data_IF_059672171007
#
_entry.id   IF_059672171007
#
_cell.length_a   1.000
_cell.length_b   1.000
_cell.length_c   1.000
_cell.angle_alpha   90.00
_cell.angle_beta   90.00
_cell.angle_gamma   90.00
#
_symmetry.space_group_name_H-M   'P 1'
#
loop_
_entity.id
_entity.type
_entity.pdbx_description
1 polymer ?
#
# COMPACT_ATOMS: atom_id res chain seq x y z
N UNK A 1 14.63 2.88 46.03
CA UNK A 1 13.68 2.14 45.56
C UNK A 1 12.03 2.71 45.42
N UNK A 2 11.55 2.12 44.00
CA UNK A 2 10.04 2.48 44.01
C UNK A 2 9.26 1.45 44.28
N UNK A 3 8.66 1.09 45.69
CA UNK A 3 8.45 0.13 46.66
C UNK A 3 6.62 -0.37 45.75
N UNK A 4 6.17 0.78 45.01
CA UNK A 4 5.19 0.29 44.09
C UNK A 4 5.47 -0.42 42.95
N UNK A 5 6.59 0.15 41.86
CA UNK A 5 7.23 -0.51 40.97
C UNK A 5 7.72 -1.95 41.26
N UNK A 6 8.23 -2.20 42.03
CA UNK A 6 8.65 -3.47 42.58
C UNK A 6 7.71 -4.74 43.02
N UNK A 7 6.21 -4.03 43.97
CA UNK A 7 5.35 -4.82 43.66
C UNK A 7 4.44 -5.26 42.51
N UNK A 8 4.44 -3.91 41.50
CA UNK A 8 4.24 -4.60 39.89
C UNK A 8 5.11 -5.52 39.33
N UNK A 9 6.54 -5.34 39.38
CA UNK A 9 6.91 -6.44 38.44
C UNK A 9 6.82 -7.75 39.48
N UNK A 10 6.59 -8.06 40.77
CA UNK A 10 6.51 -9.02 41.60
C UNK A 10 5.73 -9.80 41.17
N UNK A 11 3.96 -9.15 40.49
CA UNK A 11 2.69 -9.97 40.07
C UNK A 11 2.43 -9.69 38.92
N UNK A 12 3.57 -9.52 37.90
CA UNK A 12 3.41 -9.74 36.72
C UNK A 12 3.12 -11.22 35.70
N UNK A 13 3.44 -12.34 36.61
CA UNK A 13 3.26 -13.85 36.47
C UNK A 13 1.76 -13.71 36.65
N UNK A 14 1.02 -13.01 37.31
CA UNK A 14 -0.52 -13.39 38.05
C UNK A 14 -1.28 -13.00 36.74
N UNK A 15 -2.48 -13.51 36.69
CA UNK A 15 -4.27 -13.48 35.88
C UNK A 15 -3.90 -11.55 36.33
N UNK A 16 -4.93 -11.36 35.11
CA UNK A 16 -5.64 -9.92 35.21
C UNK A 16 -6.66 -9.47 36.54
N UNK A 17 -6.93 -10.36 36.64
CA UNK A 17 -8.01 -10.54 37.84
C UNK A 17 -6.96 -10.09 39.01
N UNK A 18 -6.16 -11.09 39.63
CA UNK A 18 -5.53 -11.44 40.57
C UNK A 18 -4.06 -10.29 40.61
N UNK A 19 -4.02 -9.63 39.71
CA UNK A 19 -3.07 -8.17 39.39
C UNK A 19 -3.98 -7.01 40.01
N UNK A 20 -5.02 -7.11 39.56
CA UNK A 20 -6.19 -5.99 40.02
C UNK A 20 -6.55 -5.99 41.56
N UNK A 21 -6.60 -7.32 41.91
CA UNK A 21 -6.92 -7.06 43.76
C UNK A 21 -5.62 -7.19 44.42
N UNK A 22 -4.35 -7.12 43.79
CA UNK A 22 -3.40 -7.18 44.46
C UNK A 22 -2.90 -5.48 44.05
N UNK A 23 -3.11 -4.47 43.28
CA UNK A 23 -2.79 -3.33 43.28
C UNK A 23 -4.18 -2.46 43.89
N UNK A 24 -5.29 -2.96 44.23
CA UNK A 24 -6.70 -2.47 44.53
C UNK A 24 -6.25 -1.23 45.95
N UNK A 25 -4.99 -1.29 46.49
CA UNK A 25 -4.61 -0.37 47.36
C UNK A 25 -4.11 1.15 47.22
N UNK A 26 -3.57 0.45 45.72
CA UNK A 26 -3.16 1.64 45.01
C UNK A 26 -3.53 3.00 44.10
N UNK A 27 -3.67 4.48 44.65
CA UNK A 27 -4.47 5.31 43.58
C UNK A 27 -4.29 4.53 41.99
N UNK A 28 -5.64 5.07 41.58
CA UNK A 28 -5.66 4.52 39.58
C UNK A 28 -3.98 5.16 38.86
N UNK A 29 -4.10 6.13 39.46
CA UNK A 29 -3.04 7.14 38.78
C UNK A 29 -1.60 6.24 38.55
N UNK A 30 -1.56 6.06 40.04
CA UNK A 30 0.07 5.27 40.38
C UNK A 30 0.14 3.66 39.72
N UNK A 31 -1.39 2.82 40.02
CA UNK A 31 -1.41 1.76 38.86
C UNK A 31 -0.76 2.27 37.21
N UNK A 32 -1.37 3.03 36.63
CA UNK A 32 -1.07 3.40 35.63
C UNK A 32 0.21 4.10 35.18
N UNK A 33 0.64 4.53 36.27
CA UNK A 33 2.30 5.01 36.09
C UNK A 33 3.23 3.90 36.56
N UNK A 34 2.94 3.14 37.32
CA UNK A 34 4.01 1.70 37.20
C UNK A 34 3.48 0.91 36.22
N UNK A 35 2.31 0.28 35.84
CA UNK A 35 2.10 -0.41 34.53
C UNK A 35 2.92 0.17 33.51
N UNK A 36 2.70 1.43 33.16
CA UNK A 36 3.15 2.41 31.98
C UNK A 36 5.32 2.24 31.89
N UNK A 37 5.45 2.18 33.28
CA UNK A 37 7.05 1.76 33.56
C UNK A 37 7.54 0.89 33.00
N UNK A 38 6.52 -0.44 33.46
CA UNK A 38 7.50 -1.37 33.25
C UNK A 38 6.93 -2.16 31.89
N UNK A 39 5.79 -1.59 31.69
CA UNK A 39 5.70 -1.70 29.97
C UNK A 39 6.45 -1.21 28.89
N UNK A 40 7.52 0.29 29.41
CA UNK A 40 8.40 0.60 28.72
C UNK A 40 9.51 0.10 28.70
N UNK A 41 9.96 -0.40 29.51
CA UNK A 41 10.73 -1.49 30.07
C UNK A 41 11.29 -2.38 29.50
N UNK A 42 9.90 -3.20 29.43
CA UNK A 42 9.62 -4.34 28.41
C UNK A 42 9.83 -3.84 26.72
N UNK A 43 9.44 -3.03 26.19
CA UNK A 43 9.35 -2.82 25.00
C UNK A 43 11.01 -2.58 24.87
N UNK A 44 11.63 -1.57 25.47
CA UNK A 44 13.46 -1.24 25.40
C UNK A 44 14.04 -2.48 25.47
N UNK A 45 13.43 -3.70 26.50
CA UNK A 45 14.65 -4.70 26.44
C UNK A 45 14.12 -5.40 25.26
N UNK A 46 13.10 -5.42 24.58
CA UNK A 46 12.65 -6.43 23.66
C UNK A 46 13.34 -5.86 22.36
N UNK A 47 13.96 -4.32 21.86
CA UNK A 47 14.45 -3.64 21.30
C UNK A 47 15.66 -4.16 21.21
N UNK A 48 16.49 -4.00 22.46
CA UNK A 48 17.64 -3.58 22.78
C UNK A 48 18.34 -5.56 22.28
N UNK A 49 17.44 -6.15 22.79
CA UNK A 49 17.79 -8.10 22.68
C UNK A 49 17.89 -8.43 20.95
N UNK A 50 16.75 -7.57 20.44
CA UNK A 50 17.05 -7.46 18.79
C UNK A 50 17.83 -6.92 18.10
N UNK A 51 18.20 -5.92 18.41
CA UNK A 51 19.40 -4.87 17.96
C UNK A 51 20.69 -5.70 18.03
N UNK A 52 20.94 -6.08 19.34
CA UNK A 52 22.03 -7.00 20.05
C UNK A 52 23.66 -7.07 19.41
N UNK A 53 23.41 -5.41 19.56
CA UNK A 53 25.01 -4.30 18.89
C UNK A 53 25.37 -4.70 17.08
N UNK A 54 24.08 -4.77 16.38
CA UNK A 54 23.85 -5.28 14.86
C UNK A 54 23.90 -3.73 14.83
N UNK A 55 24.16 -3.02 13.51
CA UNK A 55 24.35 -2.25 12.53
C UNK A 55 22.86 -2.30 11.60
N UNK A 56 21.56 -1.53 12.67
CA UNK A 56 20.32 -1.83 11.74
C UNK A 56 20.62 -1.02 10.19
N UNK A 57 21.40 0.37 9.89
CA UNK A 57 21.17 0.68 9.22
C UNK A 57 21.57 -0.48 7.37
N UNK A 58 23.13 -1.49 8.06
CA UNK A 58 23.47 -2.65 7.52
C UNK A 58 22.69 -3.48 7.21
N UNK A 59 22.11 -3.65 8.78
CA UNK A 59 20.88 -4.89 8.62
C UNK A 59 20.17 -4.88 7.15
N UNK A 60 19.40 -3.56 7.46
CA UNK A 60 18.37 -3.21 6.50
C UNK A 60 18.80 -3.64 4.59
N UNK A 61 20.05 -2.91 4.19
CA UNK A 61 20.52 -2.85 2.70
C UNK A 61 21.04 -4.39 2.89
N UNK A 62 21.38 -5.55 3.88
CA UNK A 62 21.63 -6.91 3.28
C UNK A 62 21.12 -7.58 3.43
N UNK A 63 19.31 -7.70 4.54
CA UNK A 63 18.64 -8.56 4.60
C UNK A 63 17.10 -7.85 4.97
N UNK A 64 16.90 -7.28 4.22
CA UNK A 64 15.55 -6.54 3.98
C UNK A 64 14.06 -7.23 4.54
N UNK A 65 14.70 -8.07 4.10
CA UNK A 65 13.07 -9.26 4.75
C UNK A 65 13.54 -8.98 6.42
N UNK A 66 14.40 -8.87 7.11
CA UNK A 66 14.07 -9.29 8.13
C UNK A 66 13.60 -8.39 8.94
N UNK A 67 14.04 -6.99 8.41
CA UNK A 67 13.40 -5.49 8.95
C UNK A 67 12.11 -5.58 8.46
N UNK A 68 11.88 -6.15 7.77
CA UNK A 68 10.00 -6.05 7.22
C UNK A 68 9.16 -7.12 7.77
N UNK A 69 9.68 -8.24 8.13
CA UNK A 69 9.19 -9.07 9.13
C UNK A 69 9.07 -8.62 10.41
N UNK A 70 10.06 -7.43 10.87
CA UNK A 70 10.04 -7.36 12.55
C UNK A 70 9.85 -6.20 12.89
N UNK A 71 8.31 -5.82 13.47
CA UNK A 71 7.86 -3.94 13.52
C UNK A 71 9.05 -3.34 14.51
N UNK A 72 9.49 -4.25 15.45
CA UNK A 72 10.22 -3.36 16.25
C UNK A 72 11.57 -2.39 15.53
N UNK A 73 12.12 -3.70 14.75
CA UNK A 73 13.22 -3.58 14.29
C UNK A 73 12.90 -2.37 12.98
N UNK A 74 12.02 -2.74 12.36
CA UNK A 74 11.62 -1.20 12.04
C UNK A 74 11.08 0.07 12.18
N UNK A 75 10.47 0.24 13.38
CA UNK A 75 10.20 1.27 14.16
C UNK A 75 11.56 1.92 14.52
N UNK A 76 12.80 0.92 15.12
CA UNK A 76 14.22 1.63 15.39
C UNK A 76 14.61 2.52 13.80
N UNK A 77 14.66 1.42 13.10
CA UNK A 77 15.08 2.08 11.75
C UNK A 77 14.66 3.55 11.37
N UNK A 78 13.10 3.91 11.37
CA UNK A 78 13.00 4.83 11.49
C UNK A 78 12.79 6.02 12.20
N UNK A 79 13.34 5.45 13.72
CA UNK A 79 13.34 6.59 14.75
C UNK A 79 12.17 7.08 15.33
N UNK A 80 10.94 5.96 15.37
CA UNK A 80 9.97 6.08 15.95
C UNK A 80 10.12 5.56 17.39
N UNK A 81 8.76 6.22 18.44
CA UNK A 81 8.90 5.52 19.55
C UNK A 81 8.61 3.65 19.67
N UNK A 82 9.72 3.29 20.47
CA UNK A 82 9.32 2.14 20.93
C UNK A 82 7.87 1.33 21.79
N UNK A 83 7.33 2.28 21.98
CA UNK A 83 6.63 2.37 23.71
C UNK A 83 5.63 3.18 22.51
N UNK A 84 4.08 2.33 21.89
CA UNK A 84 3.41 3.06 21.39
C UNK A 84 2.52 3.91 21.65
N UNK A 85 2.17 4.31 22.94
CA UNK A 85 1.59 5.57 23.93
C UNK A 85 2.68 6.91 23.36
N UNK A 86 4.25 6.52 23.90
CA UNK A 86 4.87 7.76 23.44
C UNK A 86 4.84 8.34 22.13
N UNK A 87 4.45 7.57 21.23
CA UNK A 87 4.36 8.28 19.39
C UNK A 87 3.12 8.51 19.41
N UNK A 88 1.76 7.99 20.10
CA UNK A 88 0.57 8.30 19.88
C UNK A 88 0.69 9.93 20.94
N UNK A 89 0.43 10.17 22.20
CA UNK A 89 0.99 11.29 22.86
C UNK A 89 1.90 12.26 21.91
N UNK A 90 2.98 12.06 21.38
CA UNK A 90 3.56 13.25 20.41
C UNK A 90 2.53 13.38 18.90
N UNK A 91 2.18 12.76 18.70
CA UNK A 91 1.45 12.82 17.50
C UNK A 91 0.35 14.01 17.82
N UNK A 92 -0.49 13.24 18.82
CA UNK A 92 -1.80 14.06 19.38
C UNK A 92 -1.01 15.62 19.81
N UNK A 93 -0.07 15.91 20.12
CA UNK A 93 0.25 16.79 21.10
C UNK A 93 0.72 18.27 19.43
N UNK A 94 1.58 17.64 18.56
CA UNK A 94 2.37 18.08 17.29
C UNK A 94 1.02 18.42 16.07
N UNK A 95 0.21 17.25 16.16
CA UNK A 95 -1.46 17.83 15.27
C UNK A 95 -2.81 18.10 16.09
N UNK A 96 -1.97 19.11 17.37
CA UNK A 96 -3.03 19.84 18.34
C UNK A 96 -4.69 18.72 18.42
N UNK A 97 -4.31 16.97 18.53
CA UNK A 97 -5.56 16.83 18.63
C UNK A 97 -6.04 15.74 17.49
N UNK A 98 -5.81 16.53 16.41
CA UNK A 98 -6.34 15.91 15.30
C UNK A 98 -6.26 14.91 14.82
N UNK A 99 -5.20 14.29 15.37
CA UNK A 99 -5.01 12.70 15.18
C UNK A 99 -4.63 12.36 16.62
N UNK A 100 -4.81 11.13 16.70
CA UNK A 100 -5.34 10.01 17.77
C UNK A 100 -3.76 9.20 17.73
N UNK A 101 -3.23 8.98 16.80
CA UNK A 101 -2.59 7.61 16.53
C UNK A 101 -1.74 7.84 15.15
N UNK A 102 -0.53 7.66 15.33
CA UNK A 102 0.36 7.29 14.35
C UNK A 102 0.23 6.90 12.94
N UNK A 103 -0.46 5.68 12.57
CA UNK A 103 -0.72 4.91 11.44
C UNK A 103 -1.93 5.75 11.35
N UNK A 104 -2.80 5.94 12.22
CA UNK A 104 -4.21 6.36 11.43
C UNK A 104 -4.10 7.66 11.22
N UNK A 105 -2.25 8.34 11.03
CA UNK A 105 -2.35 10.04 10.65
C UNK A 105 -1.35 9.19 9.20
N UNK A 106 -0.65 8.29 9.46
CA UNK A 106 -0.14 8.09 8.03
C UNK A 106 -0.88 7.89 6.76
N UNK A 107 -2.13 6.90 7.44
CA UNK A 107 -3.66 6.89 6.20
C UNK A 107 -4.23 7.99 5.95
N UNK A 108 -4.37 8.24 6.99
CA UNK A 108 -5.33 10.05 6.87
C UNK A 108 -4.01 10.58 5.46
N UNK A 109 -2.55 10.68 5.19
CA UNK A 109 -2.07 11.62 4.66
C UNK A 109 -2.14 10.42 3.10
N UNK A 110 -1.99 9.62 3.08
CA UNK A 110 -1.75 8.71 1.42
C UNK A 110 -3.00 8.29 1.09
N UNK A 111 -3.94 8.70 2.47
CA UNK A 111 -5.36 8.71 1.34
C UNK A 111 -6.09 9.82 1.01
N UNK A 112 -5.00 11.10 0.99
CA UNK A 112 -5.40 12.31 1.03
C UNK A 112 -5.92 12.76 -0.12
N UNK A 113 -6.04 11.90 -1.29
CA UNK A 113 -6.31 11.56 -2.59
C UNK A 113 -7.94 11.75 -2.46
N UNK A 114 -8.78 10.96 -1.51
CA UNK A 114 -10.32 11.02 -1.53
C UNK A 114 -11.21 11.62 -1.69
N UNK A 115 -12.45 11.34 -0.96
CA UNK A 115 -13.64 12.24 -1.01
C UNK A 115 -13.50 12.81 0.05
N UNK A 116 -12.61 12.66 1.31
CA UNK A 116 -12.68 13.64 2.66
C UNK A 116 -11.30 14.56 2.24
N UNK A 117 -11.18 15.72 2.43
CA UNK A 117 -10.36 16.24 2.67
C UNK A 117 -9.88 16.52 4.13
N UNK A 118 -9.35 15.77 5.22
CA UNK A 118 -9.76 15.95 6.94
C UNK A 118 -8.26 17.55 6.80
N UNK A 119 -8.88 18.70 7.61
CA UNK A 119 -7.58 19.24 8.02
C UNK A 119 -7.05 18.64 8.74
N UNK A 120 -5.42 18.67 7.75
CA UNK A 120 -3.98 18.28 8.53
C UNK A 120 -3.08 19.10 8.74
N UNK A 121 -2.76 19.64 9.68
CA UNK A 121 -1.69 20.81 9.89
C UNK A 121 -0.36 20.47 9.16
N UNK A 122 0.13 21.37 8.62
CA UNK A 122 1.33 21.44 8.46
C UNK A 122 2.66 20.91 9.04
N UNK A 123 2.51 20.76 10.54
CA UNK A 123 3.34 19.85 11.37
C UNK A 123 3.18 18.65 11.44
N UNK A 124 1.89 18.16 10.95
CA UNK A 124 1.29 16.86 10.75
C UNK A 124 2.01 16.49 9.37
N UNK A 125 1.93 17.18 8.68
CA UNK A 125 2.29 16.93 6.90
C UNK A 125 3.67 16.42 7.10
N UNK A 126 4.43 17.48 8.22
CA UNK A 126 6.05 17.62 8.03
C UNK A 126 6.26 16.11 8.88
N UNK A 127 5.59 15.98 10.20
CA UNK A 127 5.29 14.67 11.32
C UNK A 127 5.60 13.46 10.30
N UNK A 128 4.50 13.48 9.34
CA UNK A 128 4.30 11.76 8.60
C UNK A 128 5.63 11.99 7.28
N UNK A 129 6.22 13.11 6.77
CA UNK A 129 7.64 13.30 6.04
C UNK A 129 8.57 12.38 6.74
N UNK A 130 8.98 12.80 8.16
CA UNK A 130 10.08 12.25 9.04
C UNK A 130 9.61 11.06 9.46
N UNK A 131 8.78 9.87 9.05
CA UNK A 131 8.76 8.92 9.36
C UNK A 131 7.90 8.80 11.21
N UNK A 132 7.17 9.68 11.60
CA UNK A 132 6.96 9.98 12.76
C UNK A 132 7.88 9.81 13.70
N UNK A 133 8.98 10.25 13.22
CA UNK A 133 10.52 10.36 13.79
C UNK A 133 10.17 10.98 15.84
N UNK A 134 10.71 10.03 16.76
CA UNK A 134 10.15 10.98 18.32
C UNK A 134 10.87 11.63 18.59
N UNK A 135 10.11 12.84 18.78
CA UNK A 135 10.75 13.97 19.42
C UNK A 135 10.12 14.60 20.91
N UNK A 136 10.91 13.67 21.48
CA UNK A 136 10.57 14.25 22.87
C UNK A 136 11.71 14.26 24.25
N UNK A 137 11.75 15.55 24.33
CA UNK A 137 13.22 15.45 25.50
C UNK A 137 14.55 15.84 24.65
N UNK A 138 14.48 16.58 23.55
CA UNK A 138 15.83 16.49 22.75
C UNK A 138 15.41 18.18 22.34
N UNK A 139 16.89 18.39 22.07
CA UNK A 139 17.43 20.61 21.45
C UNK A 139 16.27 20.35 19.47
N UNK A 140 16.23 19.38 19.87
CA UNK A 140 15.88 19.03 18.14
C UNK A 140 14.29 19.42 17.83
N UNK A 141 14.20 20.35 16.82
CA UNK A 141 12.70 20.77 16.90
C UNK A 141 12.38 19.71 15.18
N UNK A 142 11.29 19.99 15.42
CA UNK A 142 10.44 19.14 13.99
C UNK A 142 11.20 19.61 12.74
N UNK A 143 11.02 21.19 12.49
CA UNK A 143 11.60 21.95 11.11
C UNK A 143 12.85 21.48 11.15
N UNK A 144 13.63 21.35 11.94
CA UNK A 144 15.08 20.98 12.33
C UNK A 144 15.33 19.95 11.38
N UNK A 145 14.52 18.60 12.04
CA UNK A 145 14.40 17.22 11.30
C UNK A 145 14.16 17.29 10.09
N UNK A 146 13.30 17.91 9.51
CA UNK A 146 12.56 18.09 8.56
C UNK A 146 13.44 18.30 7.64
N UNK A 147 14.55 19.54 7.59
CA UNK A 147 15.65 19.26 6.82
C UNK A 147 16.45 18.83 6.22
N UNK A 148 16.95 18.56 7.81
CA UNK A 148 17.90 16.72 7.50
C UNK A 148 17.56 15.56 6.64
N UNK A 149 16.12 15.25 7.23
CA UNK A 149 15.58 14.33 5.95
C UNK A 149 15.63 14.56 4.62
N UNK A 150 14.89 16.00 4.35
CA UNK A 150 15.02 16.97 3.09
C UNK A 150 16.32 16.49 2.29
N UNK A 151 17.78 16.80 2.89
CA UNK A 151 18.98 16.25 2.59
C UNK A 151 19.28 15.10 2.54
N UNK A 152 18.77 14.15 3.49
CA UNK A 152 19.14 12.74 3.47
C UNK A 152 18.57 12.10 2.36
N UNK A 153 17.72 12.91 1.86
CA UNK A 153 16.60 12.16 0.43
C UNK A 153 17.16 12.90 -0.78
N UNK A 154 17.43 13.98 -0.82
CA UNK A 154 18.22 14.37 -1.87
C UNK A 154 19.74 14.07 -2.46
N UNK A 155 20.18 13.59 -1.40
CA UNK A 155 21.85 12.98 -1.59
C UNK A 155 21.92 11.40 -1.30
N UNK A 156 20.55 10.63 -1.18
CA UNK A 156 20.22 9.28 -1.00
C UNK A 156 21.44 8.74 -0.02
N UNK A 157 21.44 9.75 0.89
CA UNK A 157 22.36 8.77 1.87
C UNK A 157 21.99 7.25 2.35
N UNK A 158 23.04 6.36 3.01
CA UNK A 158 23.06 5.44 3.23
C UNK A 158 21.94 5.35 4.09
N UNK A 159 21.57 6.01 4.85
CA UNK A 159 20.61 5.74 6.06
C UNK A 159 18.98 6.18 5.85
N UNK A 160 18.52 6.95 4.27
CA UNK A 160 17.88 7.37 4.10
C UNK A 160 17.35 5.45 3.14
N UNK A 161 17.96 5.29 2.64
CA UNK A 161 18.56 4.05 1.46
C UNK A 161 17.91 3.13 2.48
N UNK A 162 18.42 2.68 3.40
CA UNK A 162 18.07 2.16 5.02
C UNK A 162 16.36 2.47 5.47
N UNK A 163 16.01 3.64 5.40
CA UNK A 163 14.59 3.66 6.19
C UNK A 163 14.08 3.02 4.93
N UNK A 164 13.69 3.63 3.86
CA UNK A 164 13.41 3.33 2.03
C UNK A 164 13.05 1.89 2.22
N UNK A 165 13.56 0.64 2.76
CA UNK A 165 13.33 -0.55 2.56
C UNK A 165 12.60 -0.84 4.07
N UNK A 166 12.66 -0.14 5.26
CA UNK A 166 11.47 -0.09 6.57
C UNK A 166 10.38 0.38 6.33
N UNK A 167 9.77 1.52 4.79
CA UNK A 167 8.77 1.63 4.81
C UNK A 167 7.96 0.93 4.18
N UNK A 168 6.87 1.18 4.67
CA UNK A 168 5.46 -0.19 3.55
C UNK A 168 4.79 1.23 3.32
N UNK A 169 4.10 0.17 1.59
CA UNK A 169 3.62 1.06 0.63
C UNK A 169 2.71 2.39 1.10
N UNK A 170 2.02 2.20 1.97
CA UNK A 170 1.08 3.17 2.68
C UNK A 170 2.41 4.35 3.52
N UNK A 171 3.09 4.33 3.99
CA UNK A 171 4.26 5.19 4.40
C UNK A 171 4.83 6.02 3.01
N UNK A 172 5.21 5.15 2.32
CA UNK A 172 5.47 5.62 0.84
C UNK A 172 5.05 6.60 0.31
N UNK A 173 3.55 6.15 0.31
CA UNK A 173 3.01 7.08 0.00
C UNK A 173 2.24 8.12 0.57
N UNK A 174 2.07 8.16 2.00
CA UNK A 174 1.75 9.14 2.90
C UNK A 174 3.59 10.13 2.46
N UNK A 175 4.46 9.91 2.49
CA UNK A 175 5.70 10.40 2.55
C UNK A 175 5.61 11.69 0.87
N UNK A 176 5.35 10.51 -0.18
CA UNK A 176 5.32 11.54 -1.11
C UNK A 176 4.06 12.56 -1.51
N UNK A 177 2.89 12.06 -0.55
CA UNK A 177 1.83 13.50 -0.74
C UNK A 177 2.64 14.31 -0.09
N UNK A 178 2.87 14.02 1.36
CA UNK A 178 3.29 15.18 2.11
C UNK A 178 4.63 16.05 1.39
N UNK A 179 5.91 15.05 0.79
CA UNK A 179 6.77 15.97 0.00
C UNK A 179 6.11 16.95 -1.48
N UNK A 180 4.70 16.77 -1.94
CA UNK A 180 3.96 17.82 -2.48
C UNK A 180 3.21 18.66 -1.65
N UNK A 181 2.82 18.61 -0.95
CA UNK A 181 2.09 19.58 0.05
C UNK A 181 2.89 20.86 0.93
N UNK A 182 3.89 19.93 1.64
CA UNK A 182 4.94 20.57 2.19
C UNK A 182 5.02 22.10 1.52
N UNK A 183 6.27 22.14 0.83
CA UNK A 183 6.27 23.65 0.02
C UNK A 183 5.15 24.73 -0.34
N UNK A 184 4.04 23.93 -0.96
CA UNK A 184 3.13 25.04 -0.96
C UNK A 184 2.52 25.57 0.20
N UNK A 185 2.34 24.46 1.21
CA UNK A 185 1.99 24.85 2.64
C UNK A 185 3.04 25.56 3.22
N UNK A 186 4.48 26.21 2.94
CA UNK A 186 5.51 26.97 4.09
C UNK A 186 5.00 28.46 2.61
N UNK A 187 4.65 28.51 2.53
CA UNK A 187 4.36 29.52 1.33
C UNK A 187 2.69 30.42 1.58
N UNK A 188 1.98 29.53 2.37
CA UNK A 188 0.90 30.33 3.17
C UNK A 188 1.02 31.52 4.65
N UNK A 189 0.20 32.26 4.71
CA UNK A 189 0.34 33.17 5.95
C UNK A 189 -0.04 32.84 6.93
N UNK A 190 0.58 33.43 8.24
CA UNK A 190 -0.23 32.88 9.34
C UNK A 190 -1.67 32.70 10.01
N UNK A 191 -2.14 33.60 9.04
CA UNK A 191 -3.56 33.75 8.96
C UNK A 191 -4.34 32.44 7.92
N UNK A 192 -4.01 31.74 6.77
CA UNK A 192 -4.44 31.05 6.49
C UNK A 192 -4.30 29.86 7.36
N UNK A 193 -2.97 29.48 7.66
CA UNK A 193 -2.42 28.47 8.92
C UNK A 193 -3.29 28.30 10.03
N UNK A 194 -4.37 29.20 10.49
CA UNK A 194 -4.93 29.86 11.60
C UNK A 194 -6.29 29.72 10.85
N UNK A 195 -7.09 29.35 10.15
CA UNK A 195 -8.29 28.80 9.72
C UNK A 195 -9.04 28.11 10.21
N UNK A 196 -9.97 28.34 10.40
CA UNK A 196 -11.15 26.91 10.89
C UNK A 196 -10.68 25.47 10.43
N UNK A 197 -11.29 24.44 11.19
CA UNK A 197 -11.09 22.95 10.31
C UNK A 197 -11.73 23.14 9.23
N UNK A 198 -12.96 23.55 8.53
CA UNK A 198 -13.81 23.66 7.69
C UNK A 198 -12.94 24.05 6.20
N UNK A 199 -12.72 25.49 6.86
CA UNK A 199 -12.13 26.36 5.83
C UNK A 199 -10.22 25.87 5.29
N UNK A 200 -9.99 25.16 6.44
CA UNK A 200 -8.26 24.81 5.89
C UNK A 200 -8.67 23.59 5.41
N UNK A 201 -9.44 22.85 5.42
CA UNK A 201 -9.87 21.81 4.50
C UNK A 201 -10.03 22.20 2.93
N UNK A 202 -10.57 23.07 2.96
CA UNK A 202 -10.99 23.86 1.45
C UNK A 202 -9.86 24.31 0.72
N UNK A 203 -8.66 25.22 1.37
CA UNK A 203 -7.70 25.33 1.16
C UNK A 203 -6.50 24.76 1.38
N UNK A 204 -6.57 23.21 1.86
CA UNK A 204 -6.17 22.10 1.22
C UNK A 204 -6.19 21.07 -0.04
N UNK A 205 -7.61 21.86 0.21
CA UNK A 205 -8.47 20.43 -1.30
C UNK A 205 -7.53 21.64 -2.69
N UNK A 206 -7.55 22.74 -2.77
CA UNK A 206 -7.21 23.71 -3.67
C UNK A 206 -5.48 23.91 -3.63
N UNK A 207 -4.35 23.98 -2.54
CA UNK A 207 -3.44 23.43 -2.89
C UNK A 207 -2.90 22.46 -3.63
N UNK A 208 -3.80 21.03 -2.66
CA UNK A 208 -3.94 19.85 -3.68
C UNK A 208 -3.94 19.62 -5.03
N UNK A 209 -4.91 20.47 -5.93
CA UNK A 209 -4.87 20.48 -7.36
C UNK A 209 -3.63 21.42 -7.78
N UNK A 210 -2.72 21.72 -7.04
CA UNK A 210 -2.03 22.32 -7.87
C UNK A 210 -0.77 21.84 -7.49
N UNK A 211 -0.69 21.49 -6.31
CA UNK A 211 0.63 21.15 -5.81
C UNK A 211 0.78 19.70 -5.87
N UNK A 212 -0.13 18.69 -6.29
CA UNK A 212 0.03 17.29 -6.89
C UNK A 212 0.13 17.44 -8.09
N UNK A 213 0.62 16.08 -8.85
CA UNK A 213 0.86 16.06 -10.41
C UNK A 213 -0.84 15.95 -10.75
N UNK A 214 -0.81 16.00 -12.38
CA UNK A 214 -2.38 15.69 -12.75
C UNK A 214 -1.96 14.04 -12.81
N UNK A 215 -3.23 13.55 -12.98
CA UNK A 215 -3.46 12.64 -13.25
C UNK A 215 -2.71 11.42 -14.26
N UNK A 216 -2.78 10.20 -14.75
CA UNK A 216 -2.25 9.70 -15.56
C UNK A 216 -2.73 10.29 -16.72
N UNK A 217 -2.46 10.13 -17.90
CA UNK A 217 -3.58 10.46 -19.02
C UNK A 217 -4.76 9.73 -19.01
N UNK A 218 -4.22 8.29 -19.01
CA UNK A 218 -5.32 7.05 -18.90
C UNK A 218 -6.71 7.48 -17.65
N UNK A 219 -6.71 8.19 -16.90
CA UNK A 219 -7.38 8.28 -15.76
C UNK A 219 -7.84 9.55 -16.24
N UNK A 220 -7.66 10.49 -16.90
CA UNK A 220 -8.07 11.89 -17.65
C UNK A 220 -8.85 11.47 -18.58
N UNK A 221 -8.57 10.92 -19.50
CA UNK A 221 -9.15 9.91 -20.36
C UNK A 221 -10.58 9.31 -20.07
N UNK A 222 -10.00 8.66 -19.16
CA UNK A 222 -11.65 7.37 -18.58
C UNK A 222 -12.81 8.33 -17.79
N UNK A 223 -12.16 9.46 -17.05
CA UNK A 223 -12.65 10.43 -16.37
C UNK A 223 -13.70 11.89 -17.07
N UNK A 224 -12.88 12.19 -17.83
CA UNK A 224 -13.78 13.20 -19.00
C UNK A 224 -14.33 12.31 -19.95
N UNK A 225 -14.02 11.16 -20.44
CA UNK A 225 -15.03 10.81 -21.18
C UNK A 225 -16.81 9.63 -20.52
N UNK A 226 -16.07 9.48 -18.43
CA UNK A 226 -17.19 8.94 -18.19
C UNK A 226 -17.03 7.71 -19.09
N UNK A 227 -15.88 6.88 -19.02
CA UNK A 227 -16.30 5.46 -19.77
C UNK A 227 -15.86 4.48 -18.72
N UNK A 228 -16.90 3.50 -18.83
CA UNK A 228 -16.27 2.36 -18.01
C UNK A 228 -14.77 1.61 -18.44
N UNK A 229 -14.62 1.40 -17.20
CA UNK A 229 -12.62 0.55 -17.74
C UNK A 229 -12.54 -0.40 -16.95
N UNK A 230 -11.49 -1.10 -17.12
CA UNK A 230 -11.08 -2.58 -16.50
C UNK A 230 -10.78 -3.88 -17.91
N UNK A 231 -11.54 -5.00 -17.72
CA UNK A 231 -10.89 -5.99 -18.94
C UNK A 231 -12.29 -6.75 -18.28
N UNK A 232 -12.31 -7.33 -19.97
CA UNK A 232 -13.23 -8.90 -20.26
C UNK A 232 -12.61 -9.96 -19.39
N UNK A 233 -13.28 -10.68 -18.65
CA UNK A 233 -13.03 -11.66 -17.67
C UNK A 233 -13.69 -13.17 -17.91
N UNK A 234 -12.75 -13.99 -17.91
CA UNK A 234 -13.47 -15.63 -17.64
C UNK A 234 -12.95 -16.59 -16.52
N UNK A 235 -13.49 -17.29 -16.76
CA UNK A 235 -13.53 -18.71 -15.93
C UNK A 235 -12.81 -19.64 -16.44
N UNK A 236 -11.88 -20.43 -15.87
CA UNK A 236 -11.72 -21.63 -16.28
C UNK A 236 -13.20 -22.72 -16.54
N UNK A 237 -12.65 -23.38 -17.05
CA UNK A 237 -13.86 -24.70 -16.98
C UNK A 237 -14.27 -25.47 -16.07
N UNK A 238 -12.67 -25.44 -15.04
CA UNK A 238 -13.03 -26.09 -13.77
C UNK A 238 -13.96 -25.14 -12.55
N UNK A 239 -13.24 -23.79 -12.66
CA UNK A 239 -14.05 -22.68 -11.97
C UNK A 239 -15.76 -22.48 -12.12
N UNK A 240 -16.12 -23.35 -13.43
CA UNK A 240 -17.51 -22.59 -14.05
C UNK A 240 -18.24 -23.87 -13.41
N UNK A 241 -17.12 -25.50 -13.89
CA UNK A 241 -18.56 -26.64 -13.34
C UNK A 241 -18.44 -26.13 -11.87
N UNK A 242 -17.63 -26.09 -11.18
CA UNK A 242 -17.48 -26.48 -9.54
C UNK A 242 -18.28 -24.40 -8.59
N UNK A 243 -18.28 -23.49 -9.48
CA UNK A 243 -19.16 -22.45 -8.67
C UNK A 243 -19.82 -21.44 -9.70
N UNK A 244 -19.71 -21.81 -10.92
CA UNK A 244 -20.76 -21.15 -11.75
C UNK A 244 -22.16 -20.69 -11.64
N UNK A 245 -22.74 -21.77 -10.43
CA UNK A 245 -23.85 -21.98 -10.01
C UNK A 245 -24.02 -20.11 -8.63
N UNK A 246 -22.93 -20.40 -8.22
CA UNK A 246 -22.57 -19.83 -6.81
C UNK A 246 -21.39 -18.28 -7.46
N UNK A 247 -21.32 -18.10 -8.62
CA UNK A 247 -19.79 -17.36 -8.91
C UNK A 247 -19.52 -15.76 -8.18
N UNK A 248 -21.74 -15.01 -8.25
CA UNK A 248 -21.24 -13.72 -7.71
C UNK A 248 -20.51 -13.78 -6.12
N UNK A 249 -21.26 -14.53 -5.06
CA UNK A 249 -21.15 -15.06 -3.59
C UNK A 249 -19.24 -14.91 -3.66
N UNK A 250 -18.98 -16.00 -4.52
CA UNK A 250 -17.71 -16.78 -4.69
C UNK A 250 -16.74 -15.36 -5.15
N UNK A 251 -17.03 -14.82 -5.88
CA UNK A 251 -16.18 -13.59 -6.54
C UNK A 251 -16.27 -12.42 -5.50
N UNK A 252 -17.52 -12.49 -4.83
CA UNK A 252 -17.27 -11.01 -3.90
C UNK A 252 -16.60 -11.53 -2.67
N UNK A 253 -16.44 -12.95 -2.21
CA UNK A 253 -15.84 -13.37 -1.09
C UNK A 253 -13.95 -13.06 -1.46
N UNK A 254 -13.66 -13.16 -2.85
CA UNK A 254 -12.27 -13.43 -3.11
C UNK A 254 -11.88 -11.72 -3.24
N UNK A 255 -12.76 -10.84 -3.80
CA UNK A 255 -12.32 -9.25 -3.83
C UNK A 255 -12.74 -8.63 -2.38
N UNK A 256 -13.35 -9.07 -1.20
CA UNK A 256 -13.47 -8.40 -0.23
C UNK A 256 -12.63 -9.16 0.55
N UNK A 257 -11.50 -9.95 0.53
CA UNK A 257 -10.56 -10.80 1.46
C UNK A 257 -9.69 -9.23 1.55
N UNK A 258 -9.07 -9.26 2.73
CA UNK A 258 -8.12 -8.39 3.14
C UNK A 258 -7.10 -8.01 1.86
N UNK A 259 -6.99 -7.06 1.28
CA UNK A 259 -6.04 -7.45 0.11
C UNK A 259 -5.16 -6.20 0.63
N UNK A 260 -3.75 -6.15 0.65
CA UNK A 260 -2.50 -5.12 0.84
C UNK A 260 -2.83 -4.36 -0.75
N UNK A 261 -3.42 -3.04 -0.06
CA UNK A 261 -3.57 -1.66 -0.57
C UNK A 261 -3.72 -1.71 -2.14
N UNK A 262 -4.99 -1.19 -2.60
CA UNK A 262 -4.96 -0.11 -3.49
C UNK A 262 -5.09 0.81 -2.52
N UNK A 263 -4.51 2.35 -2.87
CA UNK A 263 -4.34 2.79 -4.48
C UNK A 263 -2.74 3.59 -4.41
N UNK A 264 -1.60 3.24 -5.35
CA UNK A 264 -1.19 4.23 -5.63
C UNK A 264 -1.04 5.06 -6.55
N UNK A 265 -2.17 5.35 -7.24
CA UNK A 265 -2.55 6.10 -8.52
C UNK A 265 -3.20 7.14 -8.27
N UNK A 266 -2.81 8.45 -8.64
CA UNK A 266 -3.00 9.10 -7.71
C UNK A 266 -4.15 10.10 -9.13
N UNK A 267 -5.63 10.81 -8.73
CA UNK A 267 -6.68 10.96 -8.81
C UNK A 267 -7.32 12.56 -9.15
N UNK A 268 -6.05 13.30 -8.18
CA UNK A 268 -6.23 14.32 -7.47
C UNK A 268 -7.77 14.60 -7.17
N UNK A 269 -8.12 13.74 -6.86
CA UNK A 269 -9.43 13.98 -5.53
C UNK A 269 -10.58 13.22 -6.34
N UNK A 270 -10.53 12.56 -7.64
CA UNK A 270 -11.56 12.30 -8.11
C UNK A 270 -11.36 10.68 -8.04
N UNK A 271 -10.35 10.00 -7.06
CA UNK A 271 -10.34 8.16 -7.08
C UNK A 271 -12.02 7.72 -7.21
N UNK A 272 -13.07 8.16 -6.36
CA UNK A 272 -14.20 7.78 -6.08
C UNK A 272 -14.99 7.58 -7.38
N UNK A 273 -15.09 8.73 -8.35
CA UNK A 273 -15.53 8.88 -9.82
C UNK A 273 -14.82 7.98 -10.41
N UNK A 274 -13.76 7.58 -10.39
CA UNK A 274 -13.14 6.50 -10.74
C UNK A 274 -13.08 5.37 -10.83
N UNK A 275 -13.07 4.94 -9.50
CA UNK A 275 -13.96 3.79 -8.88
C UNK A 275 -15.38 3.08 -9.38
N UNK A 276 -16.00 4.07 -9.42
CA UNK A 276 -17.54 4.17 -9.97
C UNK A 276 -17.40 4.01 -11.39
N UNK A 277 -16.74 4.47 -12.15
CA UNK A 277 -16.22 3.52 -13.70
C UNK A 277 -15.62 2.23 -13.40
N UNK A 278 -15.29 1.67 -12.85
CA UNK A 278 -14.66 0.24 -12.92
C UNK A 278 -15.40 -0.53 -13.12
N UNK A 279 -15.37 -1.65 -14.34
CA UNK A 279 -16.01 -2.29 -14.65
C UNK A 279 -15.19 -4.15 -14.80
N UNK A 280 -16.14 -5.11 -13.95
CA UNK A 280 -16.02 -6.21 -14.68
C UNK A 280 -16.64 -7.32 -15.92
N UNK A 281 -16.03 -7.04 -17.10
CA UNK A 281 -16.94 -7.35 -18.52
C UNK A 281 -16.78 -9.22 -18.11
N UNK A 282 -17.64 -9.32 -17.63
CA UNK A 282 -17.91 -11.10 -17.80
C UNK A 282 -18.50 -11.81 -19.03
N UNK A 283 -17.27 -12.10 -19.74
CA UNK A 283 -17.64 -12.86 -21.00
C UNK A 283 -18.90 -14.43 -20.48
N UNK A 284 -19.28 -14.69 -22.19
CA UNK A 284 -20.20 -16.15 -22.02
C UNK A 284 -18.69 -17.12 -21.85
N UNK A 285 -18.71 -18.16 -21.91
CA UNK A 285 -18.04 -19.39 -21.93
C UNK A 285 -17.79 -19.49 -23.42
N UNK A 286 -17.42 -20.22 -23.84
CA UNK A 286 -16.65 -19.97 -25.74
C UNK A 286 -17.22 -21.38 -25.76
N UNK A 287 -17.56 -22.02 -26.65
CA UNK A 287 -17.63 -23.61 -27.51
C UNK A 287 -16.32 -23.78 -28.00
N UNK A 288 -15.83 -24.91 -27.29
CA UNK A 288 -14.27 -25.24 -27.33
C UNK A 288 -13.76 -25.67 -28.78
N UNK A 289 -14.83 -26.22 -29.70
CA UNK A 289 -14.20 -26.96 -30.86
C UNK A 289 -13.18 -27.00 -31.65
N UNK A 290 -13.09 -28.30 -30.35
CA UNK A 290 -11.95 -29.20 -30.54
C UNK A 290 -10.73 -27.90 -30.85
N UNK A 291 -10.57 -27.25 -30.19
CA UNK A 291 -9.33 -26.09 -29.04
C UNK A 291 -9.61 -27.02 -28.36
N UNK A 292 -7.95 -26.58 -27.75
CA UNK A 292 -7.88 -26.71 -26.14
C UNK A 292 -8.36 -25.40 -25.06
N UNK A 293 -8.82 -25.06 -24.33
CA UNK A 293 -9.27 -23.91 -23.67
C UNK A 293 -8.30 -22.37 -23.72
N UNK A 294 -7.27 -22.60 -23.81
CA UNK A 294 -6.62 -21.12 -23.48
C UNK A 294 -6.95 -20.66 -25.11
N UNK A 295 -6.61 -21.28 -26.08
CA UNK A 295 -6.89 -21.17 -27.54
C UNK A 295 -8.55 -20.88 -28.01
N UNK A 296 -9.35 -21.51 -27.09
CA UNK A 296 -10.88 -21.12 -27.39
C UNK A 296 -10.86 -19.62 -26.82
N UNK A 297 -10.72 -19.53 -25.66
CA UNK A 297 -10.69 -18.53 -25.02
C UNK A 297 -9.97 -17.40 -25.69
N UNK A 298 -8.77 -17.13 -26.59
CA UNK A 298 -8.13 -16.37 -27.27
C UNK A 298 -9.36 -16.07 -28.44
N UNK A 299 -9.78 -16.95 -29.21
CA UNK A 299 -10.44 -17.13 -30.07
C UNK A 299 -11.93 -16.14 -30.01
N UNK A 300 -12.40 -16.88 -28.74
CA UNK A 300 -13.91 -15.85 -28.37
C UNK A 300 -13.18 -14.85 -28.01
N UNK A 301 -12.37 -13.79 -27.49
CA UNK A 301 -12.34 -12.73 -26.67
C UNK A 301 -11.97 -11.61 -28.08
N UNK A 302 -11.40 -12.62 -29.05
CA UNK A 302 -10.94 -11.74 -30.17
C UNK A 302 -12.54 -11.78 -30.81
N UNK A 303 -13.26 -12.04 -30.69
CA UNK A 303 -14.65 -11.82 -31.59
C UNK A 303 -15.46 -11.22 -30.38
N UNK A 304 -15.86 -11.17 -28.99
CA UNK A 304 -16.36 -10.55 -28.40
C UNK A 304 -15.80 -8.92 -28.24
N UNK A 305 -14.53 -9.18 -28.23
CA UNK A 305 -13.48 -7.64 -27.72
C UNK A 305 -14.22 -6.63 -29.02
N UNK A 306 -15.34 -6.91 -30.25
CA UNK A 306 -15.55 -6.29 -31.50
C UNK A 306 -16.97 -6.28 -31.02
N UNK A 307 -17.52 -6.35 -29.95
CA UNK A 307 -18.72 -6.13 -29.64
C UNK A 307 -18.84 -5.11 -28.45
N UNK A 308 -17.66 -4.49 -27.67
CA UNK A 308 -17.13 -3.65 -26.90
C UNK A 308 -17.42 -2.21 -27.04
N UNK A 309 -17.98 -1.59 -26.36
CA UNK A 309 -19.01 -0.21 -27.15
C UNK A 309 -17.92 0.65 -26.29
N UNK A 310 -17.13 0.59 -25.41
CA UNK A 310 -16.41 1.27 -24.47
C UNK A 310 -14.51 0.88 -24.70
N UNK A 311 -14.18 2.40 -24.74
CA UNK A 311 -12.46 2.29 -25.28
C UNK A 311 -11.62 1.48 -23.98
N UNK A 312 -12.35 1.71 -22.94
CA UNK A 312 -11.63 1.87 -21.65
C UNK A 312 -11.49 0.37 -21.09
N UNK A 313 -12.38 -0.48 -21.88
CA UNK A 313 -12.26 -1.94 -21.63
C UNK A 313 -11.18 -2.29 -22.48
N UNK A 314 -10.16 -3.08 -21.92
CA UNK A 314 -9.09 -3.64 -22.53
C UNK A 314 -8.98 -4.62 -23.67
N UNK A 315 -8.51 -3.85 -24.41
CA UNK A 315 -9.08 -5.00 -25.98
C UNK A 315 -7.63 -5.88 -26.12
N UNK A 316 -6.72 -5.70 -25.35
CA UNK A 316 -5.20 -6.12 -26.05
C UNK A 316 -4.90 -7.75 -25.20
N UNK A 317 -5.82 -7.56 -24.10
CA UNK A 317 -5.41 -8.46 -22.76
C UNK A 317 -6.68 -8.49 -21.94
N UNK A 318 -6.98 -10.27 -21.87
CA UNK A 318 -8.28 -10.50 -21.13
C UNK A 318 -7.49 -11.39 -19.63
N UNK A 319 -8.15 -11.26 -18.38
CA UNK A 319 -8.10 -11.93 -17.19
C UNK A 319 -8.88 -13.20 -17.21
N UNK A 320 -8.44 -14.82 -16.69
CA UNK A 320 -9.01 -15.67 -16.82
C UNK A 320 -8.55 -16.26 -14.78
N UNK A 321 -9.83 -16.34 -14.17
CA UNK A 321 -9.36 -16.64 -12.84
C UNK A 321 -9.21 -18.27 -13.11
N UNK A 322 -8.06 -18.33 -12.27
CA UNK A 322 -7.77 -19.98 -12.23
C UNK A 322 -8.53 -20.56 -11.03
N UNK A 323 -8.49 -21.90 -11.04
CA UNK A 323 -9.38 -22.69 -9.50
C UNK A 323 -8.46 -22.26 -8.36
N UNK A 324 -7.19 -22.39 -8.79
CA UNK A 324 -6.17 -22.21 -7.78
C UNK A 324 -6.02 -20.60 -6.71
N UNK A 325 -7.40 -19.56 -7.55
CA UNK A 325 -7.04 -18.51 -6.83
C UNK A 325 -8.87 -18.50 -6.02
N UNK A 326 -9.64 -19.52 -5.88
CA UNK A 326 -10.21 -19.95 -5.00
C UNK A 326 -9.70 -20.78 -4.23
N UNK A 327 -10.05 -20.18 -2.19
CA UNK A 327 -9.66 -20.61 -1.27
C UNK A 327 -10.76 -22.39 -1.01
N UNK A 328 -9.87 -22.96 -0.30
CA UNK A 328 -10.70 -24.18 0.15
C UNK A 328 -11.37 -24.08 1.51
N UNK A 329 -11.03 -22.74 2.53
CA UNK A 329 -11.72 -22.73 3.32
C UNK A 329 -11.53 -21.40 3.58
N UNK A 330 -12.45 -20.65 3.64
CA UNK A 330 -12.90 -19.54 4.10
C UNK A 330 -12.39 -18.52 5.72
N UNK A 331 -11.46 -19.55 6.22
CA UNK A 331 -10.47 -19.03 7.30
C UNK A 331 -9.53 -19.91 7.35
N UNK A 332 -8.96 -19.96 5.83
CA UNK A 332 -7.51 -20.29 6.30
C UNK A 332 -6.76 -18.61 5.98
N UNK A 333 -5.76 -18.53 7.04
CA UNK A 333 -4.64 -17.56 6.92
C UNK A 333 -3.90 -17.28 6.26
N UNK A 334 -3.32 -18.78 5.95
CA UNK A 334 -1.80 -18.75 4.85
C UNK A 334 -2.87 -18.40 3.57
N UNK A 335 -2.94 -17.12 3.54
CA UNK A 335 -3.63 -16.91 1.93
C UNK A 335 -2.12 -16.87 1.01
N UNK A 336 -1.99 -17.87 0.49
CA UNK A 336 -1.01 -17.49 -0.93
C UNK A 336 -1.21 -16.39 -1.29
N UNK A 337 -0.69 -15.42 -2.22
CA UNK A 337 -0.50 -14.24 -3.11
C UNK A 337 -1.78 -14.77 -3.96
N UNK A 338 -2.73 -13.99 -3.72
CA UNK A 338 -4.38 -14.02 -4.30
C UNK A 338 -3.70 -13.18 -5.96
N UNK A 339 -3.78 -14.67 -7.09
CA UNK A 339 -3.04 -13.97 -8.51
C UNK A 339 -4.08 -14.44 -9.74
N UNK A 340 -3.75 -14.30 -10.58
CA UNK A 340 -5.06 -14.41 -11.92
C UNK A 340 -3.82 -14.75 -13.48
N UNK A 341 -4.48 -15.20 -14.00
CA UNK A 341 -3.84 -15.18 -15.61
C UNK A 341 -4.59 -13.82 -16.45
N UNK A 342 -3.46 -13.47 -16.59
CA UNK A 342 -3.47 -12.01 -17.78
C UNK A 342 -3.41 -12.62 -19.40
N UNK A 343 -3.62 -12.82 -19.97
CA UNK A 343 -3.58 -13.37 -21.63
C UNK A 343 -3.87 -12.45 -22.50
N UNK A 344 -2.78 -12.39 -23.03
CA UNK A 344 -1.92 -11.90 -24.23
C UNK A 344 -2.93 -11.65 -25.35
N UNK A 345 -3.99 -10.92 -25.62
CA UNK A 345 -5.19 -11.37 -27.13
C UNK A 345 -4.52 -11.77 -28.29
N UNK A 346 -3.10 -10.99 -28.98
CA UNK A 346 -3.02 -11.26 -30.22
C UNK A 346 -1.99 -12.40 -30.20
N UNK A 347 -1.35 -13.12 -29.02
CA UNK A 347 -0.18 -13.73 -29.04
C UNK A 347 -0.59 -15.04 -30.01
N UNK A 348 -0.27 -15.66 -30.55
CA UNK A 348 0.08 -16.63 -31.48
C UNK A 348 1.59 -17.81 -31.25
N UNK A 349 0.97 -19.34 -31.31
CA UNK A 349 1.91 -19.99 -31.25
C UNK A 349 3.20 -20.16 -31.89
N UNK A 350 2.86 -19.56 -33.08
CA UNK A 350 3.57 -19.70 -34.25
C UNK A 350 4.84 -17.97 -33.86
N UNK A 351 4.56 -17.22 -32.47
CA UNK A 351 5.65 -16.48 -32.83
C UNK A 351 6.88 -16.67 -31.98
N UNK A 352 8.06 -15.53 -32.55
CA UNK A 352 8.92 -15.79 -31.91
C UNK A 352 9.27 -16.61 -30.61
N UNK A 353 10.18 -17.60 -30.25
CA UNK A 353 10.60 -18.42 -29.10
C UNK A 353 11.01 -17.52 -28.50
N UNK A 354 10.24 -17.70 -27.03
CA UNK A 354 10.56 -16.50 -26.16
C UNK A 354 10.69 -17.38 -24.74
N UNK A 355 12.17 -17.63 -24.60
CA UNK A 355 12.91 -19.00 -23.33
C UNK A 355 13.32 -17.99 -22.36
N UNK A 356 12.89 -18.54 -21.09
CA UNK A 356 13.46 -18.21 -20.04
C UNK A 356 13.55 -18.96 -18.98
N UNK A 357 14.68 -18.94 -18.17
CA UNK A 357 15.08 -20.12 -17.07
C UNK A 357 14.50 -21.92 -17.44
N UNK A 358 14.45 -22.07 -18.93
CA UNK A 358 13.91 -22.98 -19.86
C UNK A 358 12.18 -23.55 -19.82
N UNK A 359 11.32 -22.03 -19.03
CA UNK A 359 10.09 -21.82 -19.67
C UNK A 359 9.74 -21.14 -20.94
N UNK A 360 8.76 -21.86 -21.74
CA UNK A 360 8.59 -20.82 -23.24
C UNK A 360 7.53 -20.39 -22.14
N UNK A 361 7.26 -18.73 -23.33
CA UNK A 361 6.26 -17.82 -22.91
C UNK A 361 4.77 -18.14 -23.81
N UNK A 362 3.81 -18.50 -23.14
CA UNK A 362 2.67 -19.01 -23.78
C UNK A 362 1.56 -17.80 -24.12
N UNK A 363 2.38 -16.63 -24.15
CA UNK A 363 1.09 -15.36 -24.18
C UNK A 363 0.15 -14.82 -23.28
N UNK A 364 0.66 -15.18 -21.47
CA UNK A 364 0.30 -15.08 -20.31
C UNK A 364 1.05 -14.87 -19.06
N UNK A 365 0.85 -14.33 -18.05
CA UNK A 365 1.47 -14.22 -16.92
C UNK A 365 0.66 -13.89 -16.01
N UNK A 366 1.60 -14.31 -14.73
CA UNK A 366 0.58 -14.40 -13.30
C UNK A 366 0.42 -12.89 -12.83
N UNK A 367 -0.50 -12.16 -12.37
CA UNK A 367 -0.47 -10.75 -12.29
C UNK A 367 -1.67 -10.91 -10.56
N UNK A 368 -0.69 -10.75 -9.92
CA UNK A 368 -1.32 -10.37 -8.37
C UNK A 368 -3.38 -10.14 -8.59
N UNK A 369 -4.05 -10.00 -8.29
CA UNK A 369 -5.65 -9.95 -8.21
C UNK A 369 -5.76 -8.04 -8.12
N UNK A 370 -4.77 -7.12 -7.06
CA UNK A 370 -4.67 -6.27 -6.68
C UNK A 370 -3.72 -5.43 -7.42
N UNK A 371 -3.19 -6.32 -8.56
CA UNK A 371 -2.21 -4.83 -9.54
C UNK A 371 -3.91 -4.91 -10.66
N UNK A 372 -4.53 -5.25 -10.82
CA UNK A 372 -5.42 -4.99 -12.06
C UNK A 372 -5.95 -3.82 -12.32
N UNK A 373 -6.84 -3.39 -10.82
CA UNK A 373 -7.55 -2.12 -10.78
C UNK A 373 -6.61 -0.92 -11.68
N UNK A 374 -5.60 -0.92 -11.90
CA UNK A 374 -4.39 -0.70 -11.20
C UNK A 374 -3.26 0.27 -12.59
N UNK A 375 -1.56 -0.46 -12.06
CA UNK A 375 -0.73 -0.49 -12.75
C UNK A 375 -0.81 -1.22 -13.55
N UNK A 376 -1.41 -2.48 -13.73
CA UNK A 376 -1.28 -3.50 -14.57
C UNK A 376 -2.32 -3.05 -16.02
N UNK A 377 -3.77 -2.55 -15.32
CA UNK A 377 -4.87 -1.37 -16.26
C UNK A 377 -3.34 -0.37 -17.15
N UNK A 378 -2.45 0.20 -16.55
CA UNK A 378 -1.93 1.41 -16.80
C UNK A 378 -0.89 0.86 -18.02
N UNK A 379 -0.31 -0.19 -17.74
CA UNK A 379 0.74 -0.39 -18.73
C UNK A 379 1.05 -1.20 -19.75
N UNK A 380 -0.92 -1.65 -19.49
CA UNK A 380 -1.76 -2.21 -20.57
C UNK A 380 -2.52 -1.10 -21.21
N UNK A 381 -3.19 -0.01 -21.25
CA UNK A 381 -3.56 0.81 -21.62
C UNK A 381 -2.86 1.84 -22.77
N UNK A 382 -1.35 2.03 -22.30
CA UNK A 382 -0.69 2.77 -23.01
C UNK A 382 -0.15 2.04 -24.28
N UNK A 383 -1.18 1.72 -25.64
CA UNK A 383 -0.93 1.29 -26.35
C UNK A 383 0.27 0.90 -27.27
N UNK A 384 1.39 1.71 -26.55
CA UNK A 384 3.20 1.27 -26.92
C UNK A 384 3.93 0.63 -25.90
N UNK A 385 3.41 0.72 -24.59
CA UNK A 385 3.95 0.46 -23.71
C UNK A 385 4.16 -1.17 -23.13
N UNK A 386 5.04 -1.72 -21.89
CA UNK A 386 5.51 -2.74 -21.24
C UNK A 386 4.48 -4.28 -22.48
N UNK A 387 5.43 -5.09 -22.91
CA UNK A 387 4.32 -5.72 -23.84
C UNK A 387 3.66 -6.87 -22.07
N UNK A 388 2.99 -7.97 -22.45
CA UNK A 388 3.01 -8.98 -21.55
C UNK A 388 4.20 -9.73 -21.62
N UNK A 389 4.56 -10.26 -22.49
CA UNK A 389 6.08 -10.55 -22.72
C UNK A 389 7.21 -10.22 -22.08
N UNK A 390 7.31 -8.79 -21.91
CA UNK A 390 8.58 -8.20 -21.15
C UNK A 390 7.41 -8.36 -19.58
N UNK A 391 6.42 -8.21 -19.31
CA UNK A 391 6.14 -8.25 -18.22
C UNK A 391 6.18 -9.84 -17.58
N UNK A 392 5.90 -10.81 -18.21
CA UNK A 392 6.40 -12.16 -17.53
C UNK A 392 8.17 -12.48 -17.79
N UNK A 393 8.77 -11.80 -18.63
CA UNK A 393 10.33 -12.23 -18.37
C UNK A 393 10.80 -10.78 -17.26
N UNK A 394 10.14 -10.24 -17.06
CA UNK A 394 10.17 -9.66 -15.46
C UNK A 394 9.98 -10.31 -13.95
N UNK A 395 8.38 -10.96 -14.11
CA UNK A 395 7.72 -12.25 -13.36
C UNK A 395 8.62 -13.71 -13.45
N UNK A 396 9.34 -13.70 -14.08
CA UNK A 396 10.56 -14.69 -13.74
C UNK A 396 11.95 -14.57 -13.00
N UNK A 397 11.99 -13.49 -12.49
CA UNK A 397 12.95 -13.38 -11.56
C UNK A 397 11.87 -13.13 -10.01
N UNK A 398 10.76 -13.20 -10.10
CA UNK A 398 10.10 -13.59 -8.64
C UNK A 398 10.03 -14.77 -8.29
N UNK A 399 10.05 -15.63 -6.79
CA UNK A 399 10.00 -17.02 -6.54
C UNK A 399 8.56 -17.48 -7.30
N UNK A 400 7.75 -17.13 -7.45
CA UNK A 400 6.12 -17.40 -7.66
C UNK A 400 6.07 -17.20 -9.07
N UNK A 401 7.15 -16.71 -9.66
CA UNK A 401 6.91 -16.03 -10.98
C UNK A 401 5.54 -15.15 -11.68
N UNK A 402 5.28 -14.25 -10.48
CA UNK A 402 4.41 -13.35 -10.49
C UNK A 402 5.15 -12.02 -11.13
N UNK A 403 4.29 -11.39 -11.94
CA UNK A 403 4.22 -9.71 -12.11
C UNK A 403 3.97 -9.20 -11.10
N UNK A 404 4.85 -8.45 -9.95
CA UNK A 404 4.86 -7.60 -9.68
C UNK A 404 5.63 -5.65 -9.96
N UNK A 405 4.64 -5.53 -9.86
CA UNK A 405 5.01 -3.90 -10.02
C UNK A 405 5.37 -3.24 -8.77
N UNK A 406 6.88 -3.45 -8.29
CA UNK A 406 7.75 -2.85 -7.20
C UNK A 406 7.94 -1.78 -7.88
N UNK A 407 7.60 -0.31 -7.13
CA UNK A 407 7.76 0.85 -7.39
C UNK A 407 9.34 1.10 -7.69
N UNK A 408 9.82 1.62 -8.45
CA UNK A 408 11.03 2.01 -8.32
C UNK A 408 11.72 2.65 -6.97
N UNK A 409 12.88 2.59 -6.96
CA UNK A 409 13.35 3.89 -5.26
C UNK A 409 12.57 5.43 -5.90
N UNK A 410 12.52 5.99 -4.72
CA UNK A 410 12.01 7.37 -4.70
C UNK A 410 12.15 8.62 -5.68
N UNK A 411 13.63 8.20 -5.86
CA UNK A 411 14.44 9.39 -6.83
C UNK A 411 13.59 9.37 -8.35
N UNK A 412 13.17 8.91 -9.03
CA UNK A 412 12.45 8.14 -10.29
C UNK A 412 11.11 8.67 -10.40
N UNK A 413 10.70 9.18 -8.83
CA UNK A 413 9.15 10.01 -8.95
C UNK A 413 9.09 11.28 -9.36
N UNK A 414 10.15 12.09 -9.67
CA UNK A 414 9.33 13.74 -10.18
C UNK A 414 8.95 13.89 -11.61
N UNK A 415 8.37 12.31 -12.20
CA UNK A 415 7.74 12.21 -12.96
C UNK A 415 7.12 11.14 -13.17
N UNK A 416 5.91 11.07 -12.86
CA UNK A 416 4.95 9.85 -13.69
C UNK A 416 5.21 10.06 -15.33
N UNK A 417 6.42 9.13 -15.80
CA UNK A 417 5.58 8.36 -16.33
C UNK A 417 6.63 6.82 -16.08
N UNK A 418 6.38 5.28 -16.32
CA UNK A 418 6.72 4.31 -16.40
C UNK A 418 6.59 3.21 -17.75
N UNK A 419 7.67 3.33 -18.37
CA UNK A 419 7.90 2.39 -18.87
C UNK A 419 8.65 1.63 -18.83
#
# INVERSE_FOLDING_TARGET
MDSNLELYRSILHLGPKDRRQRLQHLPKEEVIRVKTLVEREQWAQRLENLVAGQDLFELALTNPLEIEKNPPLRKALLGRACYPDDENNMVRRITKGLSRHGESLISTVASFDGSSYPAITKNAWILVYCDLLYIDGSNMTLDKVYRSRLQEDELQTRSEQAREVARHNEMKLARRNAKWMIPALEQLSDDELSQSEYDFSDTLHEIWKKASHPPPTWVQHILDAQQPWGFTYYKTQEVEEMYGHTWKDTWITIIDMPQLSWPSIHCQGRVDELMVLKTEDWAPMPTYEGLDEEDALRKHFREHRKSLSSRGILQNTFIVIPIELIPNHPDDEELDQCWVWAYDADWDRDSEETICNGEKYQGRVKVPIIALGGWFYAARWEGGGVSLRDMWLKAQKHPDNLWICDSKELEEWDHEPYV
#
